data_IF_266158691226
#
_entry.id   IF_266158691226
#
_cell.length_a   1.000
_cell.length_b   1.000
_cell.length_c   1.000
_cell.angle_alpha   90.00
_cell.angle_beta   90.00
_cell.angle_gamma   90.00
#
_symmetry.space_group_name_H-M   'P 1'
#
loop_
_entity.id
_entity.type
_entity.pdbx_description
1 polymer ?
#
# COMPACT_ATOMS: atom_id res chain seq x y z
N UNK A 1 8.49 6.67 -1.58
CA UNK A 1 7.10 6.67 -1.86
C UNK A 1 7.06 4.81 -1.37
N UNK A 2 6.41 4.40 -0.59
CA UNK A 2 6.57 2.73 -0.85
C UNK A 2 6.22 1.51 -2.15
N UNK A 3 5.25 3.01 -2.89
CA UNK A 3 4.82 2.22 -4.71
C UNK A 3 6.00 1.80 -5.12
N UNK A 4 7.34 2.43 -5.49
CA UNK A 4 8.00 2.75 -5.60
C UNK A 4 9.11 1.37 -5.83
N UNK A 5 8.88 1.36 -4.52
CA UNK A 5 10.16 -0.09 -3.68
C UNK A 5 9.79 -1.14 -4.64
N UNK A 6 7.77 -1.19 -4.49
CA UNK A 6 7.25 -2.49 -5.14
C UNK A 6 7.48 -2.54 -6.29
N UNK A 7 7.19 -1.27 -7.17
CA UNK A 7 7.84 -1.07 -8.59
C UNK A 7 8.35 -1.81 -9.21
N UNK A 8 10.09 -1.31 -8.45
CA UNK A 8 11.18 -1.79 -8.37
C UNK A 8 11.63 -3.35 -8.68
N UNK A 9 10.49 -3.70 -7.27
CA UNK A 9 10.88 -5.42 -7.06
C UNK A 9 10.03 -6.18 -8.88
N UNK A 10 9.14 -5.75 -9.21
CA UNK A 10 7.98 -6.26 -10.29
C UNK A 10 9.05 -5.88 -11.26
N UNK A 11 9.85 -5.12 -11.55
CA UNK A 11 10.56 -4.71 -12.52
C UNK A 11 11.79 -5.45 -13.11
N UNK A 12 12.52 -5.62 -11.62
CA UNK A 12 13.61 -6.93 -11.63
C UNK A 12 13.35 -8.06 -11.59
N UNK A 13 12.15 -8.31 -11.34
CA UNK A 13 11.36 -10.03 -11.92
C UNK A 13 11.04 -10.20 -13.13
N UNK A 14 11.01 -8.99 -14.52
CA UNK A 14 10.60 -8.59 -15.48
C UNK A 14 8.76 -9.24 -15.49
N UNK A 15 8.07 -8.72 -14.44
CA UNK A 15 6.41 -9.11 -14.53
C UNK A 15 5.74 -7.65 -14.80
N UNK A 16 5.22 -8.05 -16.12
CA UNK A 16 4.43 -6.80 -16.34
C UNK A 16 3.18 -6.35 -15.61
N UNK A 17 3.25 -5.41 -15.27
CA UNK A 17 2.46 -4.49 -14.17
C UNK A 17 1.93 -3.09 -14.49
N UNK A 18 0.66 -2.92 -13.90
CA UNK A 18 0.22 -1.54 -13.87
C UNK A 18 0.40 -0.86 -12.72
N UNK A 19 0.36 0.44 -12.92
CA UNK A 19 0.07 1.12 -11.10
C UNK A 19 -1.78 1.58 -11.27
N UNK A 20 -2.72 1.14 -10.12
CA UNK A 20 -4.27 1.55 -10.25
C UNK A 20 -4.02 2.78 -9.02
N UNK A 21 -4.87 3.51 -9.10
CA UNK A 21 -5.51 3.86 -8.12
C UNK A 21 -6.97 3.97 -7.86
N UNK A 22 -7.12 3.28 -6.25
CA UNK A 22 -8.23 2.98 -6.54
C UNK A 22 -9.53 4.11 -6.29
N UNK A 23 -10.48 3.93 -6.58
CA UNK A 23 -11.38 4.54 -6.32
C UNK A 23 -12.21 4.51 -4.89
N UNK A 24 -12.57 5.70 -4.21
CA UNK A 24 -13.17 6.18 -2.83
C UNK A 24 -13.91 4.94 -2.66
N UNK A 25 -15.16 4.21 -3.38
CA UNK A 25 -15.81 3.15 -2.80
C UNK A 25 -15.15 1.82 -2.98
N UNK A 26 -14.10 1.42 -3.72
CA UNK A 26 -13.43 0.42 -3.21
C UNK A 26 -12.30 0.49 -1.92
N UNK A 27 -12.19 1.97 -1.52
CA UNK A 27 -11.41 1.54 -0.48
C UNK A 27 -11.72 1.19 0.98
N UNK A 28 -11.14 0.47 1.71
CA UNK A 28 -11.72 0.02 3.03
C UNK A 28 -11.63 1.52 4.06
N UNK A 29 -12.22 1.47 5.06
CA UNK A 29 -12.58 2.65 6.17
C UNK A 29 -10.90 3.04 6.71
N UNK A 30 -10.24 2.48 6.37
CA UNK A 30 -8.90 2.78 6.92
C UNK A 30 -7.64 3.73 5.68
N UNK A 31 -7.97 3.44 4.29
CA UNK A 31 -7.27 4.44 3.95
C UNK A 31 -7.69 5.58 3.18
N UNK A 32 -6.99 6.49 3.81
CA UNK A 32 -7.37 7.48 2.79
C UNK A 32 -6.45 8.19 1.15
N UNK A 33 -5.71 6.86 0.55
CA UNK A 33 -5.24 7.14 -0.59
C UNK A 33 -4.80 5.47 -0.99
N UNK A 34 -5.19 4.74 -1.95
CA UNK A 34 -4.66 3.97 -1.62
C UNK A 34 -4.30 2.97 -3.66
N UNK A 35 -3.08 2.87 -3.62
CA UNK A 35 -1.91 2.40 -4.70
C UNK A 35 -2.16 1.09 -5.03
N UNK A 36 -3.03 -0.16 -6.03
CA UNK A 36 -2.82 -1.53 -6.29
C UNK A 36 -1.44 -1.30 -7.30
N UNK A 37 -1.29 -2.31 -7.14
CA UNK A 37 0.00 -2.76 -8.22
C UNK A 37 -0.49 -4.28 -8.64
N UNK A 38 -1.20 -4.16 -10.00
CA UNK A 38 -1.59 -5.08 -10.83
C UNK A 38 -1.20 -6.24 -12.10
N UNK A 39 -0.74 -6.91 -11.56
CA UNK A 39 0.01 -7.97 -12.76
C UNK A 39 -1.22 -9.01 -13.73
N UNK A 40 -0.81 -9.04 -14.98
CA UNK A 40 -0.98 -9.22 -16.30
C UNK A 40 -1.25 -10.85 -16.06
N UNK A 41 -2.12 -11.23 -15.83
CA UNK A 41 -2.39 -13.38 -15.76
C UNK A 41 -2.63 -13.31 -17.28
N UNK A 42 -1.86 -14.08 -18.12
CA UNK A 42 -2.43 -14.81 -19.00
C UNK A 42 -3.28 -15.93 -18.99
N UNK A 43 -3.31 -16.58 -17.84
CA UNK A 43 -4.20 -17.79 -17.49
C UNK A 43 -5.49 -17.30 -17.66
N UNK A 44 -5.61 -16.00 -16.98
CA UNK A 44 -7.32 -15.60 -16.70
C UNK A 44 -7.33 -14.38 -18.13
N UNK A 45 -6.74 -14.05 -18.82
CA UNK A 45 -7.23 -13.13 -19.77
C UNK A 45 -7.28 -11.59 -19.09
N UNK A 46 -6.59 -11.48 -18.15
CA UNK A 46 -6.60 -10.37 -17.01
C UNK A 46 -5.85 -10.01 -16.00
N UNK A 47 -5.70 -8.37 -15.82
CA UNK A 47 -5.02 -7.92 -14.58
C UNK A 47 -5.59 -8.21 -13.20
N UNK A 48 -4.71 -8.79 -12.16
CA UNK A 48 -5.17 -9.32 -10.61
C UNK A 48 -4.16 -8.36 -10.08
N UNK A 49 -4.80 -7.98 -8.87
CA UNK A 49 -3.88 -6.88 -7.66
C UNK A 49 -2.60 -8.22 -7.09
N UNK A 50 -1.72 -7.67 -6.82
CA UNK A 50 -0.90 -8.65 -6.06
C UNK A 50 0.36 -7.79 -4.72
N UNK A 51 -0.13 -6.53 -5.19
CA UNK A 51 0.58 -5.40 -4.04
C UNK A 51 -0.62 -4.55 -4.02
N UNK A 52 -0.92 -3.94 -2.73
CA UNK A 52 -1.57 -2.68 -2.71
C UNK A 52 -0.70 -1.86 -1.28
N UNK A 53 -0.88 -0.57 -1.73
CA UNK A 53 0.20 0.13 -1.20
C UNK A 53 -1.06 1.36 -0.24
N UNK A 54 -1.09 1.41 0.66
CA UNK A 54 -2.08 2.60 1.60
C UNK A 54 -1.53 3.70 2.40
N UNK A 55 -2.17 4.67 2.27
CA UNK A 55 -1.54 5.57 3.15
C UNK A 55 -3.20 5.77 4.56
N UNK A 56 -3.00 5.53 5.74
CA UNK A 56 -4.01 5.37 6.45
C UNK A 56 -3.83 7.06 7.06
N UNK A 57 -3.25 7.64 7.25
CA UNK A 57 -2.78 8.96 8.01
C UNK A 57 -2.91 7.98 9.41
N UNK A 58 -3.61 8.88 10.32
CA UNK A 58 -3.55 8.86 12.31
C UNK A 58 -4.55 7.74 12.40
N UNK A 59 -5.59 7.18 11.21
CA UNK A 59 -6.87 6.80 11.59
C UNK A 59 -6.59 5.01 12.59
N UNK A 60 -5.21 4.25 12.09
CA UNK A 60 -4.64 3.33 12.78
C UNK A 60 -4.06 4.08 14.21
N UNK A 61 -3.31 4.59 14.31
CA UNK A 61 -2.66 5.47 15.66
C UNK A 61 -3.74 5.82 16.27
N UNK A 62 -4.77 6.48 15.46
CA UNK A 62 -5.54 6.77 16.81
C UNK A 62 -6.43 5.72 17.79
N UNK A 63 -6.84 4.60 16.50
CA UNK A 63 -7.46 3.75 17.23
C UNK A 63 -6.82 2.49 18.13
N UNK A 64 -5.20 2.69 18.10
CA UNK A 64 -4.36 1.83 18.49
C UNK A 64 -3.84 2.89 19.91
N UNK A 65 -3.69 3.97 20.03
CA UNK A 65 -2.85 4.96 21.05
C UNK A 65 -1.74 5.38 20.58
N UNK A 66 -1.05 4.97 19.61
CA UNK A 66 0.17 5.31 19.07
C UNK A 66 0.44 6.27 18.83
N UNK A 67 1.69 6.90 19.74
CA UNK A 67 1.73 8.24 20.11
C UNK A 67 3.49 8.29 19.75
N UNK A 68 3.93 9.33 19.08
CA UNK A 68 5.60 9.65 18.53
C UNK A 68 5.90 10.97 19.75
N UNK A 69 7.02 10.82 20.39
CA UNK A 69 7.73 11.91 21.18
C UNK A 69 8.12 12.39 20.49
N UNK A 70 8.41 13.70 20.10
CA UNK A 70 8.88 14.75 19.22
C UNK A 70 10.07 15.53 20.07
N UNK A 71 10.93 16.14 19.88
CA UNK A 71 11.87 16.76 20.59
C UNK A 71 11.23 18.24 20.92
N UNK A 72 11.35 18.43 22.38
CA UNK A 72 10.49 19.08 23.27
C UNK A 72 9.75 18.38 23.51
N UNK A 73 9.13 17.36 23.99
CA UNK A 73 8.73 16.37 25.38
C UNK A 73 7.11 16.49 24.28
N UNK A 74 7.00 17.03 23.46
CA UNK A 74 5.61 16.69 22.42
C UNK A 74 5.06 15.26 22.01
N UNK A 75 3.97 15.27 22.71
CA UNK A 75 3.51 13.52 22.15
C UNK A 75 2.46 14.32 21.06
N UNK A 76 2.33 13.28 20.06
CA UNK A 76 1.37 13.83 18.54
C UNK A 76 1.25 12.41 18.48
N UNK A 77 0.11 11.76 17.31
CA UNK A 77 -0.15 10.37 16.39
C UNK A 77 0.34 10.84 15.40
N UNK A 78 1.12 9.57 15.21
CA UNK A 78 1.87 9.49 13.91
C UNK A 78 1.24 9.10 12.75
N UNK A 79 1.20 9.14 11.74
CA UNK A 79 0.98 8.84 10.88
C UNK A 79 1.12 7.22 10.20
N UNK A 80 0.89 6.38 9.81
CA UNK A 80 1.38 5.46 8.68
C UNK A 80 0.93 5.21 7.23
N UNK A 81 1.57 4.26 7.04
CA UNK A 81 1.76 3.57 5.87
C UNK A 81 1.93 2.18 5.56
N UNK A 82 1.59 1.74 4.34
CA UNK A 82 1.83 0.08 4.67
C UNK A 82 2.02 -0.26 2.91
N UNK A 83 2.86 -1.31 2.86
CA UNK A 83 2.68 -1.69 1.23
C UNK A 83 2.86 -3.10 1.03
N UNK A 84 2.24 -4.18 0.45
CA UNK A 84 2.83 -5.56 0.47
C UNK A 84 4.36 -5.43 -0.40
N UNK A 85 5.14 -6.07 -0.26
CA UNK A 85 6.65 -6.38 -0.91
C UNK A 85 6.26 -7.01 -1.76
N UNK A 86 6.07 -8.52 -1.61
CA UNK A 86 6.02 -9.66 -2.37
C UNK A 86 4.38 -10.69 -1.76
N UNK A 87 3.90 -11.06 -2.42
CA UNK A 87 2.97 -12.50 -2.30
C UNK A 87 2.82 -13.63 -2.76
N UNK A 88 4.12 -14.38 -2.15
CA UNK A 88 4.42 -15.32 -3.14
C UNK A 88 3.59 -16.67 -3.57
N UNK A 89 2.86 -16.91 -2.93
CA UNK A 89 1.28 -17.61 -3.53
C UNK A 89 0.64 -17.02 -4.91
N UNK A 90 0.87 -15.95 -5.05
CA UNK A 90 0.17 -15.38 -6.59
C UNK A 90 1.09 -14.11 -7.40
N UNK A 91 2.47 -14.02 -6.64
CA UNK A 91 3.83 -13.64 -7.78
C UNK A 91 4.14 -14.82 -8.61
#
# INVERSE_FOLDING_TARGET
KLIKNVEILYQKLEIPYRVMSICSGEMNDNASLKYDLEVWMPAQGRFRELASCSNCTDYQPRKLGIKVERKGGKRETLHTINSTAIATQRT
#
